data_IF_759329149171
#
_entry.id   IF_759329149171
#
_cell.length_a   1.000
_cell.length_b   1.000
_cell.length_c   1.000
_cell.angle_alpha   90.00
_cell.angle_beta   90.00
_cell.angle_gamma   90.00
#
_symmetry.space_group_name_H-M   'P 1'
#
loop_
_entity.id
_entity.type
_entity.pdbx_description
1 polymer ?
#
# COMPACT_ATOMS: atom_id res chain seq x y z
N UNK A 1 7.07 -16.25 8.87
CA UNK A 1 7.33 -14.48 8.36
C UNK A 1 7.64 -14.14 7.12
N UNK A 2 7.03 -13.90 6.23
CA UNK A 2 7.48 -13.61 4.78
C UNK A 2 6.94 -12.19 4.25
N UNK A 3 7.23 -10.94 4.59
CA UNK A 3 6.75 -9.93 4.59
C UNK A 3 7.57 -9.31 2.94
N UNK A 4 6.33 -9.04 2.45
CA UNK A 4 6.44 -9.24 0.84
C UNK A 4 7.37 -7.58 0.26
N UNK A 5 8.25 -8.23 -0.50
CA UNK A 5 8.96 -6.68 -0.69
C UNK A 5 8.68 -6.44 -2.31
N UNK A 6 8.48 -5.38 -2.42
CA UNK A 6 7.91 -4.74 -3.75
C UNK A 6 9.17 -3.72 -3.81
N UNK A 7 9.13 -4.27 -5.46
CA UNK A 7 10.49 -3.24 -6.11
C UNK A 7 10.01 -2.51 -6.80
N UNK A 8 10.98 -1.43 -7.86
CA UNK A 8 10.51 -1.01 -9.25
C UNK A 8 9.53 -1.91 -10.39
N UNK A 9 10.20 -3.20 -10.13
CA UNK A 9 9.15 -3.94 -11.31
C UNK A 9 7.94 -4.73 -10.79
N UNK A 10 7.66 -4.31 -10.17
CA UNK A 10 6.19 -4.47 -8.94
C UNK A 10 4.95 -3.33 -9.20
N UNK A 11 5.56 -2.44 -10.03
CA UNK A 11 4.80 -0.86 -10.35
C UNK A 11 2.97 -1.48 -9.97
N UNK A 12 3.15 -2.38 -10.91
CA UNK A 12 1.36 -2.53 -10.92
C UNK A 12 0.98 -2.67 -9.44
N UNK A 13 1.46 -3.82 -9.08
CA UNK A 13 1.16 -4.31 -7.50
C UNK A 13 1.10 -3.15 -6.58
N UNK A 14 1.85 -2.15 -6.78
CA UNK A 14 2.57 -1.15 -5.97
C UNK A 14 1.21 -0.03 -6.35
N UNK A 15 1.05 0.20 -7.03
CA UNK A 15 -0.51 1.08 -7.57
C UNK A 15 -1.94 0.28 -6.92
N UNK A 16 -1.97 -1.05 -7.09
CA UNK A 16 -3.27 -1.61 -6.59
C UNK A 16 -3.13 -1.23 -4.95
N UNK A 17 -1.86 -1.84 -4.13
CA UNK A 17 -1.93 -1.55 -2.83
C UNK A 17 -1.52 -0.20 -2.25
N UNK A 18 -1.67 0.98 -2.96
CA UNK A 18 -1.24 2.28 -3.14
C UNK A 18 -2.80 2.67 -3.08
N UNK A 19 -3.66 2.68 -4.21
CA UNK A 19 -5.09 2.68 -4.49
C UNK A 19 -6.25 2.41 -2.98
N UNK A 20 -5.62 0.91 -2.80
CA UNK A 20 -6.61 0.66 -1.13
C UNK A 20 -6.33 1.05 -0.64
N UNK A 21 -4.96 1.11 -0.20
CA UNK A 21 -5.13 1.56 1.46
C UNK A 21 -4.97 3.54 0.98
N UNK A 22 -4.89 3.93 -0.10
CA UNK A 22 -5.85 5.65 0.00
C UNK A 22 -7.56 5.32 0.50
N UNK A 23 -7.90 4.33 -0.24
CA UNK A 23 -9.48 4.50 0.31
C UNK A 23 -9.93 3.81 0.97
N UNK A 24 -8.81 2.82 2.12
CA UNK A 24 -9.42 2.60 3.45
C UNK A 24 -8.99 3.63 4.80
N UNK A 25 -8.14 4.00 4.17
CA UNK A 25 -7.50 5.25 5.03
C UNK A 25 -8.25 6.35 5.12
N UNK A 26 -8.78 6.48 3.85
CA UNK A 26 -9.87 8.17 3.76
C UNK A 26 -11.19 7.67 3.98
N UNK A 27 -11.49 6.46 4.09
CA UNK A 27 -12.63 5.75 5.05
C UNK A 27 -12.69 5.75 6.59
N UNK A 28 -11.82 5.40 7.19
CA UNK A 28 -11.57 5.95 8.53
C UNK A 28 -11.11 7.02 9.24
N UNK A 29 -10.65 8.07 8.33
CA UNK A 29 -10.40 9.54 8.67
C UNK A 29 -10.58 10.46 7.41
N UNK A 30 -11.84 10.56 7.55
CA UNK A 30 -12.09 11.54 6.15
C UNK A 30 -11.73 12.89 6.57
N UNK A 31 -11.58 13.65 7.54
CA UNK A 31 -11.39 14.60 7.95
C UNK A 31 -9.68 15.16 7.23
N UNK A 32 -9.23 13.98 7.42
CA UNK A 32 -7.75 13.68 6.87
C UNK A 32 -7.51 13.94 5.35
N UNK A 33 -8.94 13.69 4.87
CA UNK A 33 -9.09 13.06 2.98
C UNK A 33 -7.44 13.88 2.08
N UNK A 34 -7.74 14.85 2.54
CA UNK A 34 -6.77 16.29 1.70
C UNK A 34 -5.18 15.60 1.80
N UNK A 35 -4.75 15.29 3.51
CA UNK A 35 -3.49 14.83 3.34
C UNK A 35 -2.79 13.55 2.82
N UNK A 36 -3.69 12.62 2.99
CA UNK A 36 -3.80 11.25 2.46
C UNK A 36 -3.68 11.38 0.84
N UNK A 37 -4.75 12.20 0.14
CA UNK A 37 -4.92 12.11 -1.19
C UNK A 37 -3.10 12.62 -1.43
N UNK A 38 -2.52 13.58 -0.64
CA UNK A 38 -1.25 14.76 -1.09
C UNK A 38 -0.05 12.89 -0.63
N UNK A 39 -0.55 12.84 0.22
CA UNK A 39 0.44 11.28 0.38
C UNK A 39 0.19 9.99 -0.79
N UNK A 40 -0.44 9.65 -0.94
CA UNK A 40 -0.62 8.94 -2.41
C UNK A 40 -0.01 9.46 -3.20
N UNK A 41 -0.53 10.91 -4.28
CA UNK A 41 0.56 11.69 -5.28
C UNK A 41 1.98 11.18 -5.23
N UNK A 42 2.56 11.71 -3.75
CA UNK A 42 4.37 11.79 -3.53
C UNK A 42 4.32 10.16 -3.97
N UNK A 43 3.58 9.23 -3.81
CA UNK A 43 3.67 8.01 -3.58
C UNK A 43 3.71 7.52 -5.06
N UNK A 44 2.40 7.80 -6.08
CA UNK A 44 2.74 7.62 -7.14
C UNK A 44 3.70 8.31 -7.81
N UNK A 45 4.41 9.35 -7.98
CA UNK A 45 5.68 9.64 -8.64
C UNK A 45 6.72 9.10 -7.99
N UNK A 46 7.03 8.08 -7.27
CA UNK A 46 7.91 7.30 -6.67
C UNK A 46 7.93 5.96 -7.58
N UNK A 47 6.63 6.13 -7.71
CA UNK A 47 6.25 4.26 -8.12
C UNK A 47 6.67 4.58 -10.13
N UNK A 48 6.51 6.06 -10.59
CA UNK A 48 6.47 6.51 -12.09
C UNK A 48 7.94 6.73 -12.33
N UNK A 49 8.30 6.79 -10.97
CA UNK A 49 10.30 6.94 -11.22
C UNK A 49 10.94 6.18 -10.94
N UNK A 50 10.36 4.88 -10.62
CA UNK A 50 11.21 3.27 -10.32
C UNK A 50 11.99 3.47 -9.12
N UNK A 51 11.40 4.78 -8.20
CA UNK A 51 12.35 4.81 -6.85
C UNK A 51 11.81 4.08 -5.61
N UNK A 52 10.23 4.25 -5.68
CA UNK A 52 9.81 3.20 -4.68
C UNK A 52 9.89 2.02 -4.40
N UNK A 53 10.17 1.63 -3.21
CA UNK A 53 9.90 -0.08 -2.28
C UNK A 53 9.19 0.19 -1.36
N UNK A 54 8.25 -1.06 -1.25
CA UNK A 54 7.32 -1.30 -0.17
C UNK A 54 7.61 -2.73 0.18
N UNK A 55 7.41 -2.44 1.23
CA UNK A 55 7.87 -4.20 2.30
C UNK A 55 5.99 -3.95 3.30
N UNK A 56 5.50 -5.12 3.36
CA UNK A 56 4.18 -5.29 3.79
C UNK A 56 4.12 -6.57 4.60
N UNK A 57 4.48 -6.23 6.29
CA UNK A 57 4.59 -7.54 7.04
C UNK A 57 2.68 -8.01 6.78
N UNK A 58 3.14 -9.21 7.02
CA UNK A 58 1.85 -10.50 7.04
C UNK A 58 2.24 -11.37 8.18
N UNK A 59 1.05 -11.36 8.99
CA UNK A 59 0.87 -12.71 9.75
C UNK A 59 -0.04 -13.53 9.78
N UNK A 60 0.13 -14.69 8.98
CA UNK A 60 -0.50 -16.30 8.38
C UNK A 60 -1.12 -16.68 9.62
N UNK A 61 -3.11 -16.52 9.42
CA UNK A 61 -3.59 -16.93 10.50
C UNK A 61 -4.03 -18.61 9.87
N UNK A 62 -3.69 -19.52 10.99
CA UNK A 62 -4.18 -20.92 10.71
C UNK A 62 -5.68 -21.29 11.05
N UNK A 63 -6.42 -21.72 10.93
CA UNK A 63 -7.32 -22.11 11.44
C UNK A 63 -7.51 -23.63 11.82
N UNK A 64 -7.03 -24.05 12.94
CA UNK A 64 -7.67 -25.63 12.29
C UNK A 64 -8.66 -25.91 12.24
N UNK A 65 -9.25 -27.21 11.59
CA UNK A 65 -10.52 -27.83 11.37
C UNK A 65 -11.37 -27.99 12.59
N UNK A 66 -12.49 -27.98 13.12
CA UNK A 66 -13.08 -28.27 14.14
C UNK A 66 -13.64 -29.64 13.61
#
# INVERSE_FOLDING_TARGET
>A
DTAWRLGPGDAALQHALLSGYRGAAAAVAPDRAGDIAAWASRREALIAAGNSRLTVGHTDLWAPAL
#
